data_IF_097250637125
#
_entry.id   IF_097250637125
#
_cell.length_a   1.000
_cell.length_b   1.000
_cell.length_c   1.000
_cell.angle_alpha   90.00
_cell.angle_beta   90.00
_cell.angle_gamma   90.00
#
_symmetry.space_group_name_H-M   'P 1'
#
loop_
_entity.id
_entity.type
_entity.pdbx_description
1 polymer ?
#
# COMPACT_ATOMS: atom_id res chain seq x y z
N UNK A 1 -18.13 14.55 -2.06
CA UNK A 1 -18.54 13.73 -0.22
C UNK A 1 -17.90 12.74 -0.68
N UNK A 2 -17.22 12.08 -1.82
CA UNK A 2 -16.72 11.25 -1.94
C UNK A 2 -15.19 9.81 -1.80
N UNK A 3 -14.47 11.70 -1.16
CA UNK A 3 -13.19 10.89 -0.90
C UNK A 3 -13.07 10.48 0.56
N UNK A 4 -13.52 11.21 1.26
CA UNK A 4 -13.59 10.66 2.67
C UNK A 4 -14.46 9.81 2.98
N UNK A 5 -15.33 8.88 2.28
CA UNK A 5 -15.64 7.09 1.95
C UNK A 5 -14.70 6.39 1.49
N UNK A 6 -14.36 6.95 0.78
CA UNK A 6 -13.20 6.14 0.10
C UNK A 6 -12.22 6.22 1.17
N UNK A 7 -11.30 7.14 1.35
CA UNK A 7 -10.63 6.86 2.47
C UNK A 7 -10.39 5.94 3.78
N UNK A 8 -11.89 5.85 4.54
CA UNK A 8 -12.57 5.33 5.29
C UNK A 8 -12.38 3.82 4.86
N UNK A 9 -12.87 3.37 3.75
CA UNK A 9 -12.84 1.97 3.23
C UNK A 9 -11.50 1.88 2.79
N UNK A 10 -10.47 2.34 2.46
CA UNK A 10 -8.82 2.24 2.41
C UNK A 10 -8.46 2.06 3.60
N UNK A 11 -9.02 2.44 4.65
CA UNK A 11 -8.58 2.36 6.08
C UNK A 11 -8.69 1.34 7.02
N UNK A 12 -10.04 0.84 5.77
CA UNK A 12 -10.87 -0.43 6.71
C UNK A 12 -9.73 -1.42 5.70
N UNK A 13 -10.09 -1.49 4.20
CA UNK A 13 -8.83 -2.57 3.62
C UNK A 13 -7.57 -2.53 4.39
N UNK A 14 -6.35 -1.78 4.65
CA UNK A 14 -5.54 -1.79 5.10
C UNK A 14 -5.13 -2.36 6.41
N UNK A 15 -6.44 -2.97 7.31
CA UNK A 15 -6.27 -3.71 8.03
C UNK A 15 -6.26 -5.09 7.85
N UNK A 16 -4.84 -5.70 8.08
CA UNK A 16 -4.74 -6.73 7.65
C UNK A 16 -4.28 -7.94 8.27
N UNK A 17 -4.04 -9.35 8.33
CA UNK A 17 -3.72 -10.26 9.32
C UNK A 17 -2.07 -9.84 10.18
N UNK A 18 -1.34 -9.20 8.99
CA UNK A 18 -0.03 -8.87 9.62
C UNK A 18 0.41 -7.51 10.05
N UNK A 19 0.67 -6.73 11.23
CA UNK A 19 0.93 -5.79 11.73
C UNK A 19 1.66 -4.45 11.21
N UNK A 20 2.55 -5.23 10.26
CA UNK A 20 3.85 -4.66 9.93
C UNK A 20 3.17 -3.80 8.80
N UNK A 21 2.43 -5.01 7.87
CA UNK A 21 1.65 -4.34 6.36
C UNK A 21 1.19 -3.27 6.53
N UNK A 22 -0.31 -3.56 7.95
CA UNK A 22 -0.65 -2.41 8.60
C UNK A 22 -0.11 -1.24 8.77
N UNK A 23 0.57 -1.05 9.24
CA UNK A 23 1.95 0.04 9.96
C UNK A 23 2.03 0.71 8.13
N UNK A 24 2.79 -0.20 7.23
CA UNK A 24 3.35 0.19 5.91
C UNK A 24 2.38 1.00 5.25
N UNK A 25 0.90 0.33 4.57
CA UNK A 25 -0.34 0.35 4.26
C UNK A 25 -0.86 1.85 4.99
N UNK A 26 -0.39 1.78 6.31
CA UNK A 26 -1.58 3.08 7.41
C UNK A 26 -0.72 4.16 6.88
N UNK A 27 0.48 3.94 6.98
CA UNK A 27 1.60 5.46 7.24
C UNK A 27 1.52 6.04 5.71
N UNK A 28 1.36 4.84 4.61
CA UNK A 28 1.45 6.20 3.30
C UNK A 28 0.27 6.32 2.96
N UNK A 29 -0.88 6.22 3.57
CA UNK A 29 -2.45 6.27 3.47
C UNK A 29 -2.28 7.45 4.20
N UNK A 30 -2.27 7.79 5.43
CA UNK A 30 -1.92 8.30 5.86
C UNK A 30 -0.77 10.07 5.36
N UNK A 31 0.24 10.33 4.57
CA UNK A 31 0.90 10.62 4.69
C UNK A 31 1.29 11.19 3.30
N UNK A 32 0.98 10.07 2.04
CA UNK A 32 1.17 10.06 1.12
C UNK A 32 -0.14 10.44 -0.26
N UNK A 33 -1.44 9.59 0.96
CA UNK A 33 -2.37 9.61 -0.30
C UNK A 33 -2.80 10.78 -0.92
N UNK A 34 -2.77 12.10 -0.05
CA UNK A 34 -3.18 13.22 0.35
C UNK A 34 -2.74 14.04 -1.20
N UNK A 35 -1.58 13.54 -1.71
CA UNK A 35 -0.85 14.46 -2.51
C UNK A 35 -0.50 13.28 -3.78
N UNK A 36 -0.42 11.64 -3.83
CA UNK A 36 -0.26 10.38 -4.56
C UNK A 36 -0.96 10.92 -6.05
N UNK A 37 -0.75 11.16 -7.02
CA UNK A 37 -0.96 11.27 -8.53
C UNK A 37 -2.72 9.82 -8.59
N UNK A 38 -2.98 10.02 -9.36
CA UNK A 38 -4.44 9.27 -9.39
C UNK A 38 -3.10 7.22 -10.14
N UNK A 39 -2.39 7.20 -10.64
CA UNK A 39 -2.00 6.20 -11.55
C UNK A 39 -1.24 5.53 -9.84
N UNK A 40 -0.57 6.25 -9.00
CA UNK A 40 0.13 5.78 -7.96
C UNK A 40 -1.05 5.10 -6.79
N UNK A 41 -2.25 6.05 -6.59
CA UNK A 41 -3.49 5.45 -6.04
C UNK A 41 -3.81 4.54 -6.72
N UNK A 42 -4.04 3.77 -8.23
CA UNK A 42 -4.39 2.68 -8.70
C UNK A 42 -3.64 1.66 -8.49
N UNK A 43 -2.36 1.56 -8.27
CA UNK A 43 -0.86 1.21 -7.83
C UNK A 43 -1.63 0.49 -6.43
N UNK A 44 -2.00 1.38 -5.79
CA UNK A 44 -1.95 1.14 -4.23
C UNK A 44 -3.27 0.41 -3.89
N UNK A 45 -4.21 0.79 -4.70
CA UNK A 45 -5.71 -0.40 -5.00
C UNK A 45 -5.29 -2.00 -5.42
N UNK A 46 -4.09 -1.88 -6.17
CA UNK A 46 -3.86 -2.93 -6.80
C UNK A 46 -3.11 -4.12 -5.77
N UNK A 47 -2.53 -3.35 -5.21
CA UNK A 47 -1.28 -4.06 -3.81
C UNK A 47 -2.64 -4.27 -3.11
N UNK A 48 -3.35 -3.57 -2.41
CA UNK A 48 -4.44 -4.27 -1.72
C UNK A 48 -5.37 -5.15 -2.21
N UNK A 49 -5.47 -5.41 -3.37
CA UNK A 49 -6.03 -6.61 -3.67
C UNK A 49 -5.20 -8.24 -3.58
N UNK A 50 -4.24 -7.90 -3.35
CA UNK A 50 -2.62 -9.02 -3.25
C UNK A 50 -2.83 -9.23 -1.77
N UNK A 51 -2.47 -10.84 -1.62
CA UNK A 51 -2.42 -11.57 -0.76
C UNK A 51 -1.40 -10.94 0.33
N UNK A 52 -1.60 -10.94 1.38
CA UNK A 52 -0.96 -10.38 2.89
C UNK A 52 0.60 -11.08 2.81
N UNK A 53 0.24 -12.51 2.27
CA UNK A 53 1.71 -13.19 2.54
C UNK A 53 2.58 -12.88 1.25
N UNK A 54 1.78 -12.61 0.24
CA UNK A 54 3.13 -12.72 -0.86
C UNK A 54 3.22 -11.41 -0.81
N UNK A 55 2.17 -9.77 -0.50
CA UNK A 55 2.52 -8.83 -0.13
C UNK A 55 4.29 -8.61 0.71
N UNK A 56 4.11 -9.45 1.77
CA UNK A 56 5.07 -9.39 2.81
C UNK A 56 5.82 -10.07 2.39
N UNK A 57 6.47 -11.17 1.02
CA UNK A 57 7.52 -11.74 0.70
C UNK A 57 8.31 -10.61 -0.43
N UNK A 58 7.52 -9.73 -0.93
CA UNK A 58 7.57 -8.51 -1.62
C UNK A 58 8.43 -7.74 -1.10
N UNK A 59 7.71 -6.92 0.13
CA UNK A 59 7.81 -6.20 0.88
C UNK A 59 10.08 -6.60 1.52
N UNK A 60 9.74 -8.09 2.49
CA UNK A 60 10.83 -8.27 2.58
C UNK A 60 12.28 -8.72 1.54
N UNK A 61 11.47 -8.55 0.24
CA UNK A 61 12.77 -8.78 -0.82
C UNK A 61 12.94 -10.21 -0.63
N UNK A 62 12.27 -11.26 -0.29
CA UNK A 62 12.16 -12.79 -0.21
C UNK A 62 11.86 -13.25 -1.61
N UNK A 63 10.91 -12.23 -2.27
CA UNK A 63 10.42 -12.47 -4.00
C UNK A 63 10.18 -11.75 -4.98
N UNK A 64 10.61 -11.48 -6.02
CA UNK A 64 10.15 -10.38 -6.63
C UNK A 64 9.02 -10.14 -7.09
N UNK A 65 8.25 -8.63 -6.64
CA UNK A 65 7.29 -8.29 -7.18
C UNK A 65 6.92 -8.66 -8.94
N UNK A 66 5.99 -9.37 -9.35
CA UNK A 66 5.69 -9.47 -10.86
C UNK A 66 5.33 -8.70 -11.35
N UNK A 67 5.06 -7.47 -10.91
CA UNK A 67 4.39 -6.41 -11.42
C UNK A 67 5.00 -5.02 -11.07
N UNK A 68 5.83 -4.68 -12.57
CA UNK A 68 6.65 -3.49 -12.69
C UNK A 68 6.22 -2.61 -12.08
N UNK A 69 5.00 -1.87 -12.55
CA UNK A 69 4.10 -0.94 -11.93
C UNK A 69 4.16 -0.88 -10.70
N UNK A 70 3.81 -1.67 -9.70
CA UNK A 70 3.84 -1.69 -8.25
C UNK A 70 5.01 -1.42 -7.54
N UNK A 71 6.23 -2.05 -8.11
CA UNK A 71 7.87 -1.96 -7.83
C UNK A 71 7.99 -0.41 -7.56
N UNK A 72 7.79 0.80 -8.14
CA UNK A 72 8.13 2.18 -7.65
C UNK A 72 7.70 2.49 -6.32
N UNK A 73 5.79 2.27 -6.50
CA UNK A 73 5.26 2.44 -5.22
C UNK A 73 5.66 1.59 -3.84
N UNK A 74 5.65 0.87 -4.33
CA UNK A 74 6.42 -0.49 -3.07
C UNK A 74 7.88 0.05 -2.16
N UNK A 75 8.67 0.14 -3.38
CA UNK A 75 9.95 1.01 -2.53
C UNK A 75 9.82 2.53 -1.82
N UNK A 76 8.92 3.22 -2.79
CA UNK A 76 8.26 4.54 -1.80
C UNK A 76 8.30 4.06 -0.26
N UNK A 77 6.94 3.21 -0.55
CA UNK A 77 6.43 2.76 0.75
C UNK A 77 7.24 2.21 2.01
N UNK A 78 8.44 1.65 1.57
CA UNK A 78 9.47 1.07 2.59
C UNK A 78 10.71 1.94 2.63
N UNK A 79 10.65 3.25 1.77
CA UNK A 79 11.93 4.27 2.13
C UNK A 79 10.84 5.43 3.25
N UNK A 80 9.46 5.25 2.87
CA UNK A 80 8.79 5.97 4.53
C UNK A 80 9.21 5.36 5.62
N UNK A 81 10.27 5.56 6.14
CA UNK A 81 10.62 5.46 7.76
C UNK A 81 9.69 5.81 8.74
N UNK A 82 9.68 5.08 9.81
CA UNK A 82 9.00 5.82 11.00
C UNK A 82 9.45 7.03 11.56
#
# INVERSE_FOLDING_TARGET
MDEDTLLKKLRWRCRRGMRELDQLFGRYLDREWSTAPTEEREVFLFLLECEDDKLWRWFMGYEACPHAHAIPLMQKILALKA
#
